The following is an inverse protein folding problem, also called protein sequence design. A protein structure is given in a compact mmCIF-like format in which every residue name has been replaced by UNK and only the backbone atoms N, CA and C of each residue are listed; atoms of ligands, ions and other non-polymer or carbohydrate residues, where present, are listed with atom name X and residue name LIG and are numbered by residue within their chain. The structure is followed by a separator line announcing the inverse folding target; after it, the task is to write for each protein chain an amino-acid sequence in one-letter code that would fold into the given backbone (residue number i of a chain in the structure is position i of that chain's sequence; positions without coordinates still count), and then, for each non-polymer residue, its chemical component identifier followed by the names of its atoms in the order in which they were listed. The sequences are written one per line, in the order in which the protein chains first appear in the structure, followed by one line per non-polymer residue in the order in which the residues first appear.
data_IF_571007656572
#
_entry.id   IF_571007656572
#
_cell.length_a   1.000
_cell.length_b   1.000
_cell.length_c   1.000
_cell.angle_alpha   90.00
_cell.angle_beta   90.00
_cell.angle_gamma   90.00
#
_symmetry.space_group_name_H-M   'P 1'
#
loop_
_entity.id
_entity.type
_entity.pdbx_description
1 polymer ?
#
# COMPACT_ATOMS: atom_id res chain seq x y z
N UNK A 1 2.18 9.75 -4.23
CA UNK A 1 1.22 9.53 -3.19
C UNK A 1 0.30 10.87 -3.29
N UNK A 2 -1.32 10.28 -3.97
CA UNK A 2 -1.75 11.57 -4.45
C UNK A 2 -2.77 11.59 -3.05
N UNK A 3 -2.33 12.61 -2.14
CA UNK A 3 -2.84 12.81 -0.95
C UNK A 3 -4.63 12.94 -0.82
N UNK A 4 -5.32 12.75 -1.97
CA UNK A 4 -6.63 12.22 -2.11
C UNK A 4 -7.33 11.25 -1.04
N UNK A 5 -6.25 10.09 -0.98
CA UNK A 5 -6.84 8.65 -0.38
C UNK A 5 -6.99 8.75 1.09
N UNK A 6 -6.35 9.30 1.45
CA UNK A 6 -6.42 9.52 3.04
C UNK A 6 -7.14 10.44 3.67
N UNK A 7 -7.58 11.88 2.89
CA UNK A 7 -8.97 12.37 3.40
C UNK A 7 -10.09 11.75 3.01
N UNK A 8 -10.50 11.01 2.27
CA UNK A 8 -11.34 10.18 1.87
C UNK A 8 -11.14 8.96 3.10
N UNK A 9 -10.35 8.27 3.22
CA UNK A 9 -10.37 7.25 4.03
C UNK A 9 -10.78 7.73 5.64
N UNK A 10 -10.49 9.16 6.00
CA UNK A 10 -11.08 9.82 7.12
C UNK A 10 -12.26 10.32 6.90
N UNK A 11 -12.68 10.75 5.87
CA UNK A 11 -14.06 11.04 5.90
C UNK A 11 -14.73 9.52 6.20
N UNK A 12 -14.89 8.82 5.38
CA UNK A 12 -15.56 7.21 5.62
C UNK A 12 -14.99 7.30 7.21
N UNK A 13 -13.83 6.76 7.32
CA UNK A 13 -14.35 6.72 9.01
C UNK A 13 -14.77 7.18 9.93
N UNK A 14 -15.25 8.32 9.84
CA UNK A 14 -15.81 9.17 10.51
C UNK A 14 -16.88 8.87 10.47
N UNK A 15 -17.43 8.24 9.70
CA UNK A 15 -19.00 7.27 9.32
C UNK A 15 -19.65 5.95 10.23
N UNK A 16 -18.25 5.12 10.33
CA UNK A 16 -18.17 4.20 10.92
C UNK A 16 -18.17 4.67 12.68
N UNK A 17 -19.13 3.07 13.16
CA UNK A 17 -19.33 3.51 14.96
C UNK A 17 -17.84 3.04 15.11
N UNK A 18 -16.98 2.51 14.93
CA UNK A 18 -15.29 2.36 15.16
C UNK A 18 -14.47 3.08 14.31
N UNK A 19 -14.34 4.11 14.95
CA UNK A 19 -13.28 5.13 14.21
C UNK A 19 -11.50 4.41 14.29
N UNK A 20 -10.81 3.92 12.74
CA UNK A 20 -9.47 3.94 13.27
C UNK A 20 -8.40 4.86 12.65
N UNK A 21 -7.20 4.27 13.46
CA UNK A 21 -6.32 5.16 13.28
C UNK A 21 -5.88 5.15 11.70
N UNK A 22 -5.11 6.26 11.04
CA UNK A 22 -4.72 6.54 9.41
C UNK A 22 -3.12 6.54 9.95
N UNK A 23 -2.31 5.70 8.87
CA UNK A 23 -1.04 5.77 8.75
C UNK A 23 -0.94 5.48 7.28
N UNK A 24 0.39 6.69 7.24
CA UNK A 24 1.14 7.14 6.05
C UNK A 24 2.62 6.77 5.95
N UNK A 25 2.60 5.86 5.15
CA UNK A 25 3.97 5.23 5.02
C UNK A 25 4.93 5.59 3.64
N UNK A 26 5.39 6.32 3.74
CA UNK A 26 6.14 6.51 2.23
C UNK A 26 7.47 6.91 2.07
N UNK A 27 8.33 6.99 1.63
CA UNK A 27 10.08 7.63 1.78
C UNK A 27 9.61 9.26 1.07
N UNK A 28 8.95 10.08 0.74
CA UNK A 28 8.43 10.97 0.11
C UNK A 28 9.54 11.70 -0.67
N UNK A 29 10.63 10.66 -1.35
CA UNK A 29 11.43 10.93 -2.90
C UNK A 29 10.89 11.02 -3.95
N UNK A 30 10.15 10.14 -4.20
CA UNK A 30 9.02 10.01 -5.31
C UNK A 30 9.23 8.69 -5.72
N UNK A 31 10.06 7.83 -6.97
CA UNK A 31 9.75 6.77 -7.27
C UNK A 31 11.65 6.28 -6.73
N UNK A 32 11.34 4.91 -6.61
CA UNK A 32 12.93 4.63 -6.38
C UNK A 32 13.48 4.19 -7.58
N UNK A 33 15.13 4.53 -7.77
CA UNK A 33 15.48 3.81 -8.88
C UNK A 33 15.32 1.97 -9.58
N UNK A 34 15.06 1.63 -10.54
CA UNK A 34 14.56 0.00 -10.26
C UNK A 34 15.55 -0.83 -10.13
N UNK A 35 15.33 -1.63 -9.40
CA UNK A 35 15.94 -2.82 -8.87
C UNK A 35 16.47 -3.95 -9.87
N UNK A 36 15.63 -4.04 -10.96
CA UNK A 36 15.35 -5.38 -11.81
C UNK A 36 14.21 -4.82 -12.90
N UNK A 37 14.58 -6.07 -14.06
CA UNK A 37 13.73 -6.23 -15.03
C UNK A 37 12.05 -6.00 -14.95
N UNK A 38 11.74 -6.44 -13.54
CA UNK A 38 10.17 -6.61 -12.95
C UNK A 38 10.21 -5.27 -12.48
N UNK A 39 10.94 -4.01 -12.68
CA UNK A 39 10.48 -2.50 -12.07
C UNK A 39 10.20 -2.09 -13.18
N UNK A 40 10.36 -2.29 -14.43
CA UNK A 40 10.54 -1.37 -15.58
C UNK A 40 9.51 -1.25 -15.90
N UNK A 41 8.50 0.17 -16.50
CA UNK A 41 7.76 0.85 -17.04
C UNK A 41 7.88 1.80 -17.63
N UNK A 42 7.34 1.86 -18.89
CA UNK A 42 7.80 2.99 -19.85
C UNK A 42 7.28 4.34 -19.38
N UNK A 43 5.83 4.63 -18.50
CA UNK A 43 5.65 5.75 -17.70
C UNK A 43 6.63 5.86 -16.53
N UNK A 44 7.09 5.30 -15.66
CA UNK A 44 7.64 5.06 -14.39
C UNK A 44 9.23 5.20 -14.35
N UNK A 45 9.90 6.58 -14.10
CA UNK A 45 10.99 6.58 -13.80
C UNK A 45 11.65 6.96 -12.16
N UNK A 46 12.81 6.80 -12.00
CA UNK A 46 13.61 7.45 -10.88
C UNK A 46 13.24 8.83 -10.26
N UNK A 47 12.67 9.11 -9.40
CA UNK A 47 12.46 10.42 -8.54
C UNK A 47 11.27 11.04 -9.11
N UNK A 48 10.20 10.23 -10.10
CA UNK A 48 8.99 11.03 -10.61
C UNK A 48 7.80 10.77 -9.43
N UNK A 49 6.67 11.41 -9.30
CA UNK A 49 5.26 11.07 -8.75
C UNK A 49 5.75 11.71 -6.83
N UNK A 50 7.19 12.51 -6.95
CA UNK A 50 7.59 12.93 -6.02
C UNK A 50 6.10 14.15 -5.09
N UNK A 51 6.11 13.94 -4.07
CA UNK A 51 5.83 14.95 -2.92
C UNK A 51 6.35 14.91 -1.75
N UNK A 52 6.66 15.95 -1.10
CA UNK A 52 7.37 16.66 0.01
C UNK A 52 6.59 15.87 1.40
N UNK A 53 7.10 15.24 2.21
CA UNK A 53 6.13 15.07 3.75
C UNK A 53 5.33 16.38 3.79
N UNK A 54 6.29 17.54 3.88
CA UNK A 54 5.56 18.97 4.72
C UNK A 54 4.62 18.98 3.33
N UNK A 55 4.20 19.06 2.19
CA UNK A 55 3.20 19.42 1.62
C UNK A 55 2.30 18.04 1.39
N UNK A 56 2.41 16.64 1.69
CA UNK A 56 1.88 15.91 1.75
C UNK A 56 0.36 16.25 3.24
N UNK A 57 1.36 16.59 4.39
CA UNK A 57 1.19 16.56 5.69
C UNK A 57 -0.29 17.79 5.61
N UNK A 58 0.37 18.96 4.82
CA UNK A 58 -0.53 20.28 4.74
C UNK A 58 -1.40 19.84 3.58
N UNK A 59 -1.62 19.07 2.72
CA UNK A 59 -3.02 18.86 2.15
C UNK A 59 -3.93 17.91 2.79
N UNK A 60 -3.51 17.01 3.85
CA UNK A 60 -4.22 16.37 4.63
C UNK A 60 -4.74 16.93 5.71
N UNK A 61 -3.70 17.95 5.93
CA UNK A 61 -4.91 18.88 7.11
C UNK A 61 -5.94 19.78 6.40
N UNK A 62 -5.58 20.62 5.12
CA UNK A 62 -6.64 21.32 4.15
C UNK A 62 -8.04 20.18 4.28
N UNK A 63 -7.76 19.30 3.82
CA UNK A 63 -8.85 18.42 3.75
C UNK A 63 -9.38 17.54 5.12
N UNK A 64 -9.37 18.53 6.26
CA UNK A 64 -9.89 17.74 7.30
C UNK A 64 -9.57 16.75 7.67
N UNK A 65 -7.87 16.07 7.64
CA UNK A 65 -7.83 15.12 8.09
C UNK A 65 -6.77 16.08 9.62
N UNK A 66 -7.47 15.78 11.04
CA UNK A 66 -6.24 16.13 11.88
C UNK A 66 -5.26 15.69 12.49
N UNK A 67 -4.11 15.97 12.47
CA UNK A 67 -2.42 15.42 13.19
C UNK A 67 -2.92 14.36 13.88
N UNK A 68 -3.89 14.11 14.87
CA UNK A 68 -4.09 13.04 15.71
C UNK A 68 -5.02 12.21 15.46
N UNK A 69 -4.87 12.29 14.01
CA UNK A 69 -5.87 11.26 13.21
C UNK A 69 -5.09 10.02 12.40
N UNK A 70 -3.44 10.77 12.39
CA UNK A 70 -2.53 9.88 11.37
C UNK A 70 -1.30 10.06 12.14
N UNK A 71 -0.95 8.66 11.46
CA UNK A 71 1.08 8.67 11.74
C UNK A 71 1.43 8.44 10.73
N UNK A 72 2.48 9.31 10.66
CA UNK A 72 3.41 9.62 9.23
C UNK A 72 4.80 9.49 9.59
N UNK A 73 4.91 7.74 8.95
CA UNK A 73 6.40 7.30 8.76
C UNK A 73 7.20 7.33 7.74
N UNK A 74 8.11 7.85 7.61
CA UNK A 74 9.15 8.72 6.60
C UNK A 74 10.03 7.78 6.76
N UNK A 75 10.21 6.69 5.55
CA UNK A 75 10.79 5.50 5.54
C UNK A 75 11.09 5.37 3.88
N UNK A 76 12.37 5.28 3.38
CA UNK A 76 13.06 4.65 2.34
C UNK A 76 12.42 2.97 1.87
N UNK A 77 11.87 3.18 0.81
CA UNK A 77 11.65 1.53 0.62
C UNK A 77 12.65 0.48 1.13
N UNK A 78 13.79 0.64 1.22
CA UNK A 78 14.76 -1.11 1.12
C UNK A 78 14.36 -0.73 2.47
N UNK A 79 14.42 -0.08 3.84
CA UNK A 79 14.22 -0.27 4.79
C UNK A 79 13.09 -0.47 5.66
N UNK A 80 11.73 -0.59 4.60
CA UNK A 80 10.62 -0.61 5.73
C UNK A 80 10.53 -2.02 6.70
N UNK A 81 10.87 -3.24 5.91
CA UNK A 81 11.17 -4.12 6.54
C UNK A 81 12.26 -4.68 8.16
N UNK A 82 13.26 -3.33 8.21
CA UNK A 82 14.09 -2.92 9.34
C UNK A 82 12.86 -2.12 10.52
N UNK A 83 11.69 -1.50 10.15
CA UNK A 83 10.81 -0.59 11.00
C UNK A 83 10.95 -1.42 12.39
N UNK A 84 11.08 -1.08 13.69
CA UNK A 84 10.45 -1.66 14.69
C UNK A 84 8.88 -1.64 14.77
N UNK A 85 8.28 -2.85 15.46
CA UNK A 85 6.85 -2.99 15.41
C UNK A 85 6.06 -2.34 16.30
N UNK A 86 6.75 -1.42 16.87
CA UNK A 86 5.93 0.46 17.25
C UNK A 86 6.03 1.24 16.63
N UNK A 87 6.81 1.09 15.53
CA UNK A 87 6.57 1.39 14.66
C UNK A 87 5.80 1.74 13.67
N UNK A 88 4.64 0.68 13.48
CA UNK A 88 4.19 0.12 12.81
C UNK A 88 2.46 0.06 13.13
N UNK A 89 1.54 -0.27 12.69
CA UNK A 89 0.66 -0.80 12.82
C UNK A 89 0.40 -2.08 13.22
N UNK A 90 -0.49 -2.92 14.17
CA UNK A 90 -0.28 -4.18 14.43
C UNK A 90 -1.74 -4.38 14.15
N UNK A 91 -2.84 -3.95 13.82
CA UNK A 91 -4.24 -4.24 13.70
C UNK A 91 -4.70 -3.52 12.61
N UNK A 92 -4.46 -4.06 11.28
CA UNK A 92 -4.64 -3.79 10.00
C UNK A 92 -5.83 -4.25 9.49
N UNK A 93 -6.87 -3.00 9.36
CA UNK A 93 -7.81 -3.64 8.34
C UNK A 93 -7.97 -3.34 7.04
N UNK A 94 -7.25 -2.28 6.93
CA UNK A 94 -7.46 -1.91 4.79
C UNK A 94 -5.75 -1.38 4.82
N UNK A 95 -4.66 -2.12 3.82
CA UNK A 95 -3.56 -1.56 3.34
C UNK A 95 -3.96 -1.37 1.96
N UNK A 96 -3.88 0.31 1.46
CA UNK A 96 -3.48 1.10 0.07
C UNK A 96 -2.47 0.58 0.10
N UNK A 97 -2.59 0.01 -1.53
CA UNK A 97 -1.39 -0.08 -1.97
C UNK A 97 -1.09 0.67 -3.16
N UNK A 98 -0.09 2.17 -2.97
CA UNK A 98 0.04 2.77 -4.14
C UNK A 98 1.56 2.94 -4.75
N UNK A 99 2.46 2.00 -4.67
CA UNK A 99 3.66 1.61 -5.21
C UNK A 99 3.25 1.51 -7.02
N UNK A 100 4.96 1.65 -7.38
CA UNK A 100 4.67 1.43 -8.74
C UNK A 100 5.66 0.48 -9.39
N UNK A 101 6.71 -0.08 -7.86
CA UNK A 101 7.64 -0.79 -8.64
C UNK A 101 7.58 -2.50 -8.29
N UNK A 102 7.40 -3.89 -8.57
CA UNK A 102 6.86 -4.87 -8.07
C UNK A 102 8.42 -4.96 -7.20
N UNK A 103 9.48 -4.30 -7.04
CA UNK A 103 10.31 -4.29 -5.73
C UNK A 103 9.32 -3.94 -4.62
N UNK A 104 9.17 -2.70 -4.56
CA UNK A 104 8.20 -1.80 -3.58
C UNK A 104 7.23 -2.43 -3.01
N UNK A 105 6.77 -3.17 -4.04
CA UNK A 105 5.19 -3.90 -3.36
C UNK A 105 5.65 -5.26 -2.48
N UNK A 106 6.82 -5.74 -3.15
CA UNK A 106 7.21 -6.74 -2.49
C UNK A 106 7.43 -6.69 -1.32
N UNK A 107 8.36 -5.53 -0.87
CA UNK A 107 8.79 -4.98 0.30
C UNK A 107 7.43 -4.86 1.40
N UNK A 108 6.36 -3.79 0.72
CA UNK A 108 4.99 -3.50 1.43
C UNK A 108 4.34 -5.33 1.92
N UNK A 109 4.58 -6.23 1.13
CA UNK A 109 3.58 -7.45 1.54
C UNK A 109 4.23 -8.08 2.14
N UNK A 110 5.79 -8.29 2.40
CA UNK A 110 6.48 -8.56 3.50
C UNK A 110 6.38 -8.04 4.81
N UNK A 111 6.35 -6.85 5.01
CA UNK A 111 5.76 -6.26 5.90
C UNK A 111 4.56 -6.86 6.60
N UNK A 112 3.84 -6.70 5.72
CA UNK A 112 2.47 -7.18 5.68
C UNK A 112 2.41 -8.69 6.32
N UNK A 113 2.94 -9.54 6.35
CA UNK A 113 2.80 -11.20 6.18
C UNK A 113 2.72 -11.32 7.49
N UNK A 114 3.39 -10.72 8.78
CA UNK A 114 3.24 -11.32 10.44
C UNK A 114 1.59 -10.55 10.42
N UNK A 115 1.19 -9.78 9.92
CA UNK A 115 0.20 -8.99 10.56
C UNK A 115 -0.88 -9.56 9.80
N UNK A 116 -1.02 -10.22 8.66
CA UNK A 116 -2.24 -10.70 8.02
C UNK A 116 -3.32 -11.03 8.71
N UNK A 117 -4.76 -11.40 8.97
CA UNK A 117 -5.44 -11.83 9.67
C UNK A 117 -6.62 -11.73 8.53
N UNK A 118 -7.74 -12.85 9.12
CA UNK A 118 -9.12 -12.91 8.36
C UNK A 118 -9.76 -11.51 7.97
N UNK A 119 -10.10 -11.47 6.93
CA UNK A 119 -11.10 -10.34 6.32
C UNK A 119 -10.12 -8.71 5.96
N UNK A 120 -9.02 -8.83 6.53
CA UNK A 120 -8.10 -8.12 5.95
C UNK A 120 -8.09 -7.36 4.38
N UNK A 121 -8.64 -6.31 3.98
CA UNK A 121 -8.62 -5.78 2.96
C UNK A 121 -7.29 -4.93 2.29
N UNK A 122 -7.07 -5.78 1.15
CA UNK A 122 -5.62 -5.39 0.50
C UNK A 122 -6.11 -4.67 -0.52
N UNK A 123 -5.45 -3.39 -1.12
CA UNK A 123 -5.81 -2.28 -1.83
C UNK A 123 -4.78 -1.92 -3.28
N UNK A 124 -4.66 -2.19 -4.20
CA UNK A 124 -3.43 -2.19 -5.41
C UNK A 124 -4.37 -0.81 -6.13
N UNK A 125 -3.44 0.01 -6.30
CA UNK A 125 -4.14 0.86 -7.31
C UNK A 125 -3.78 1.01 -8.40
N UNK A 126 -2.33 0.31 -8.94
CA UNK A 126 -1.53 0.18 -9.95
C UNK A 126 -1.78 -1.90 -10.48
N UNK A 127 -2.68 -2.54 -9.64
CA UNK A 127 -2.55 -3.82 -10.18
C UNK A 127 -2.82 -4.28 -11.95
N UNK A 128 -3.20 -3.86 -12.86
CA UNK A 128 -3.20 -4.09 -13.76
C UNK A 128 -2.01 -3.16 -14.56
N UNK A 129 -1.14 -1.92 -14.26
CA UNK A 129 -0.69 -0.84 -15.01
C UNK A 129 0.33 -1.32 -15.31
N UNK A 130 0.75 -3.06 -14.91
CA UNK A 130 2.20 -3.20 -16.14
C UNK A 130 1.66 -4.62 -16.45
N UNK A 131 1.00 -5.19 -17.15
CA UNK A 131 -0.22 -6.52 -16.84
C UNK A 131 0.25 -7.18 -18.17
N UNK A 132 1.11 -6.63 -19.26
CA UNK A 132 0.59 -8.12 -20.17
C UNK A 132 1.07 -9.39 -20.18
N UNK A 133 1.75 -9.46 -19.22
CA UNK A 133 2.52 -10.58 -18.97
C UNK A 133 2.59 -11.27 -16.97
N UNK A 134 1.92 -10.71 -16.74
CA UNK A 134 2.40 -11.32 -15.37
C UNK A 134 3.56 -11.33 -14.72
N UNK A 135 4.26 -10.39 -15.04
CA UNK A 135 5.87 -10.23 -15.07
C UNK A 135 6.14 -9.16 -14.30
N UNK A 136 5.89 -7.70 -13.89
CA UNK A 136 6.09 -7.19 -13.35
C UNK A 136 5.17 -6.37 -12.63
N UNK A 137 5.37 -5.12 -11.83
CA UNK A 137 4.59 -4.34 -10.87
C UNK A 137 3.66 -5.42 -9.87
N UNK A 138 2.66 -4.50 -9.64
CA UNK A 138 1.95 -4.78 -8.00
C UNK A 138 1.33 -6.57 -8.68
N UNK A 139 0.93 -6.74 -9.92
CA UNK A 139 -0.12 -7.97 -10.00
C UNK A 139 1.62 -9.16 -9.48
N UNK A 140 2.72 -8.92 -10.36
CA UNK A 140 3.48 -9.73 -10.45
C UNK A 140 4.35 -10.67 -8.83
N UNK A 141 4.54 -8.89 -7.88
CA UNK A 141 4.79 -9.55 -6.86
C UNK A 141 3.64 -9.78 -5.66
N UNK A 142 2.36 -9.46 -5.55
CA UNK A 142 1.52 -9.89 -5.64
C UNK A 142 0.87 -11.81 -5.55
N UNK A 143 1.46 -12.13 -6.75
CA UNK A 143 0.70 -13.27 -7.25
C UNK A 143 2.12 -14.35 -6.45
N UNK A 144 3.34 -13.47 -6.79
CA UNK A 144 4.66 -14.21 -6.17
C UNK A 144 4.22 -14.22 -4.40
N UNK A 145 3.94 -13.63 -3.73
CA UNK A 145 3.24 -13.43 -2.37
C UNK A 145 2.14 -14.29 -2.00
N UNK A 146 0.89 -14.40 -2.71
CA UNK A 146 0.09 -15.12 -2.80
C UNK A 146 1.07 -17.06 -2.38
N UNK A 147 1.44 -17.21 -3.59
CA UNK A 147 2.68 -18.89 -3.85
C UNK A 147 3.13 -18.99 -2.28
N UNK A 148 3.75 -17.93 -1.85
CA UNK A 148 4.36 -18.25 -0.59
C UNK A 148 3.89 -17.70 0.95
N UNK A 149 2.63 -17.89 0.65
CA UNK A 149 1.70 -17.90 2.08
C UNK A 149 0.57 -18.65 1.86
N UNK A 150 0.70 -19.66 2.87
CA UNK A 150 0.23 -21.00 2.57
C UNK A 150 -0.28 -20.71 3.73
N UNK A 151 -1.21 -19.69 5.04
CA UNK A 151 -1.65 -19.60 5.64
C UNK A 151 -3.28 -19.00 5.86
N UNK A 152 -3.15 -18.16 4.26
CA UNK A 152 -4.38 -16.92 3.76
C UNK A 152 -4.93 -17.78 1.99
N UNK A 153 -5.88 -17.87 1.99
CA UNK A 153 -6.65 -17.09 0.36
C UNK A 153 -6.79 -16.27 0.40
N UNK A 154 -6.47 -15.70 -0.82
CA UNK A 154 -6.70 -14.01 -1.48
C UNK A 154 -8.10 -14.01 -2.31
N UNK A 155 -9.20 -13.79 -1.83
CA UNK A 155 -10.38 -13.39 -2.50
C UNK A 155 -10.07 -12.40 -3.05
N UNK A 156 -10.37 -12.17 -5.07
CA UNK A 156 -10.48 -10.58 -5.15
C UNK A 156 -11.74 -10.30 -4.97
N UNK A 157 -12.03 -9.12 -4.43
CA UNK A 157 -13.12 -8.47 -3.93
C UNK A 157 -13.31 -7.94 -5.22
N UNK A 158 -13.02 -6.27 -5.52
CA UNK A 158 -13.40 -5.13 -6.74
C UNK A 158 -12.12 -5.12 -7.21
N UNK A 159 -12.45 -4.69 -8.67
CA UNK A 159 -12.03 -3.75 -9.45
C UNK A 159 -12.21 -1.92 -9.89
N UNK A 160 -11.55 -1.43 -9.47
CA UNK A 160 -12.00 -0.04 -9.33
C UNK A 160 -11.06 0.96 -10.37
N UNK A 161 -11.60 2.41 -10.78
CA UNK A 161 -10.49 2.77 -11.64
C UNK A 161 -9.84 2.34 -12.83
N UNK A 162 -9.12 2.81 -13.52
CA UNK A 162 -8.22 2.54 -14.32
C UNK A 162 -7.31 1.34 -14.18
N UNK A 163 -7.04 1.01 -13.00
CA UNK A 163 -5.72 -0.31 -12.73
C UNK A 163 -5.92 -0.67 -11.44
N UNK A 164 -6.69 -0.43 -10.70
CA UNK A 164 -7.12 -0.86 -9.35
C UNK A 164 -7.41 -2.49 -9.13
N UNK A 165 -7.61 -2.73 -8.28
CA UNK A 165 -8.04 -4.13 -7.85
C UNK A 165 -7.62 -4.34 -6.12
N UNK A 166 -8.50 -5.01 -5.72
CA UNK A 166 -8.84 -5.24 -4.19
C UNK A 166 -8.89 -6.72 -3.46
N UNK A 167 -8.86 -7.34 -2.96
CA UNK A 167 -8.61 -8.84 -2.14
C UNK A 167 -8.87 -8.62 -0.59
N UNK A 168 -9.19 -9.42 -0.48
CA UNK A 168 -10.10 -10.24 0.88
C UNK A 168 -9.09 -11.47 1.07
N UNK A 169 -7.93 -10.89 2.49
CA UNK A 169 -7.43 -12.15 3.28
C UNK A 169 -8.05 -13.32 3.97
N UNK A 170 -8.54 -14.34 3.79
CA UNK A 170 -8.72 -15.41 4.37
C UNK A 170 -7.95 -16.48 5.08
N UNK A 171 -7.98 -16.65 6.34
CA UNK A 171 -7.71 -17.38 6.53
C UNK A 171 -8.22 -18.91 6.44
N UNK A 172 -7.05 -20.08 5.88
CA UNK A 172 -7.49 -21.51 5.91
C UNK A 172 -7.47 -22.25 7.08
N UNK A 173 -9.11 -22.37 7.11
CA UNK A 173 -9.35 -23.44 8.17
C UNK A 173 -9.13 -24.51 8.01
N UNK A 174 -8.26 -24.81 8.85
CA UNK A 174 -7.89 -26.93 8.80
C UNK A 174 -9.07 -27.64 9.04
#
# INVERSE_FOLDING_TARGET
FRAETLPLAHRINGMLPMQRHLWAIDSFQGIPAPQGFRDLHPRWSEGRKFTSAADFQRRCRRHGVPESAMTMVICPDPELNALAADQLPDNIALVYVNCYLHSQVGHVLELLRPRLKQGMLIVFDNYFACSRFHQSGDRAAFEQFQRSTNDFHFCRYETFGFAGCSFIAEEHFA
#
